data_IF_029137209206
#
_entry.id   IF_029137209206
#
_cell.length_a   1.000
_cell.length_b   1.000
_cell.length_c   1.000
_cell.angle_alpha   90.00
_cell.angle_beta   90.00
_cell.angle_gamma   90.00
#
_symmetry.space_group_name_H-M   'P 1'
#
loop_
_entity.id
_entity.type
_entity.pdbx_description
1 polymer ?
#
# COMPACT_ATOMS: atom_id res chain seq x y z
N UNK A 1 9.49 14.12 19.25
CA UNK A 1 8.37 13.22 18.85
C UNK A 1 8.68 11.76 18.89
N UNK A 2 10.78 11.05 19.38
CA UNK A 2 10.56 9.81 19.25
C UNK A 2 9.85 8.89 20.46
N UNK A 3 8.74 8.03 20.30
CA UNK A 3 8.29 7.35 20.96
C UNK A 3 6.60 7.48 20.29
N UNK A 4 6.28 8.01 20.06
CA UNK A 4 4.79 8.58 18.89
C UNK A 4 4.59 7.18 18.21
N UNK A 5 3.79 6.69 18.26
CA UNK A 5 2.73 5.67 17.49
C UNK A 5 1.84 6.25 16.38
N UNK A 6 2.17 6.03 15.31
CA UNK A 6 0.76 6.58 14.26
C UNK A 6 0.48 5.62 13.45
N UNK A 7 -1.19 5.39 12.89
CA UNK A 7 -1.40 4.39 11.77
C UNK A 7 -0.79 4.87 10.55
N UNK A 8 -0.62 3.63 9.50
CA UNK A 8 -0.14 4.03 8.19
C UNK A 8 -0.62 3.07 7.57
N UNK A 9 -0.95 3.49 6.27
CA UNK A 9 -2.10 2.08 5.30
C UNK A 9 -0.60 1.23 4.84
N UNK A 10 0.44 1.69 4.93
CA UNK A 10 1.72 0.91 4.38
C UNK A 10 3.08 1.32 4.81
N UNK A 11 4.04 0.47 4.91
CA UNK A 11 5.53 0.27 5.14
C UNK A 11 6.69 -0.59 4.36
N UNK A 12 7.35 0.14 4.26
CA UNK A 12 7.80 -0.46 3.19
C UNK A 12 8.71 -2.28 3.00
N UNK A 13 8.75 -2.63 4.81
CA UNK A 13 8.66 -3.55 5.25
C UNK A 13 7.59 -4.76 5.74
N UNK A 14 6.53 -4.12 5.71
CA UNK A 14 5.29 -4.92 5.93
C UNK A 14 4.24 -5.83 4.97
N UNK A 15 4.83 -5.88 3.88
CA UNK A 15 4.91 -6.98 2.89
C UNK A 15 6.37 -7.40 2.17
N UNK A 16 7.19 -8.74 2.93
CA UNK A 16 7.92 -9.16 2.51
C UNK A 16 7.76 -9.95 1.17
N UNK A 17 6.83 -10.17 0.43
CA UNK A 17 6.63 -10.88 -1.45
C UNK A 17 6.49 -9.31 -2.04
N UNK A 18 6.55 -8.35 -1.76
CA UNK A 18 6.08 -6.97 -2.67
C UNK A 18 7.63 -6.73 -2.71
N UNK A 19 7.75 -6.32 -4.43
CA UNK A 19 9.35 -5.69 -5.19
C UNK A 19 9.14 -4.32 -5.20
N UNK A 20 8.09 -4.19 -4.54
CA UNK A 20 7.33 -2.27 -4.77
C UNK A 20 8.63 -1.78 -4.08
N UNK A 21 9.03 -1.93 -3.00
CA UNK A 21 10.38 -1.03 -2.50
C UNK A 21 11.50 -0.76 -3.16
N UNK A 22 11.88 -1.57 -3.68
CA UNK A 22 13.16 -1.79 -4.43
C UNK A 22 12.99 -1.66 -5.93
N UNK A 23 11.71 -1.34 -6.50
CA UNK A 23 11.61 -1.03 -7.74
C UNK A 23 11.67 0.50 -7.86
N UNK A 24 10.64 1.08 -6.74
CA UNK A 24 10.35 2.74 -6.63
C UNK A 24 12.01 3.51 -6.74
N UNK A 25 13.01 2.37 -5.47
CA UNK A 25 14.86 2.65 -5.45
C UNK A 25 15.01 2.98 -6.97
N UNK A 26 14.91 1.76 -7.79
CA UNK A 26 15.52 1.41 -8.80
C UNK A 26 15.09 2.77 -9.86
N UNK A 27 14.09 3.21 -10.04
CA UNK A 27 13.15 3.86 -11.01
C UNK A 27 13.40 5.28 -10.43
N UNK A 28 13.28 6.02 -9.30
CA UNK A 28 12.95 7.13 -8.88
C UNK A 28 14.07 7.26 -7.53
N UNK A 29 15.41 6.80 -7.65
CA UNK A 29 16.30 7.00 -6.88
C UNK A 29 16.34 7.29 -5.10
N UNK A 30 15.25 7.23 -4.71
CA UNK A 30 14.76 7.23 -3.14
C UNK A 30 13.76 6.52 -2.41
N UNK A 31 13.57 6.39 -1.22
CA UNK A 31 12.71 6.24 -0.67
C UNK A 31 11.14 6.60 -1.11
N UNK A 32 10.05 5.98 -1.17
CA UNK A 32 8.48 6.53 -1.07
C UNK A 32 7.84 6.37 -0.25
N UNK A 33 6.89 6.80 -0.10
CA UNK A 33 5.57 7.10 1.01
C UNK A 33 4.40 6.22 1.02
N UNK A 34 3.76 6.08 1.85
CA UNK A 34 2.68 5.45 1.82
C UNK A 34 1.98 5.87 0.68
N UNK A 35 1.48 6.93 0.57
CA UNK A 35 0.60 7.68 -0.64
C UNK A 35 1.04 7.06 -2.27
N UNK A 36 2.53 6.93 -1.84
CA UNK A 36 3.09 6.90 -3.33
C UNK A 36 2.66 4.98 -3.67
N UNK A 37 2.56 4.11 -2.24
CA UNK A 37 2.23 2.87 -2.62
C UNK A 37 0.99 2.64 -2.49
N UNK A 38 -0.09 3.41 -2.20
CA UNK A 38 -1.30 3.42 -2.48
C UNK A 38 -1.93 3.70 -3.99
N UNK A 39 -0.99 4.73 -4.46
CA UNK A 39 -1.37 5.48 -5.69
C UNK A 39 -1.03 3.79 -6.76
N UNK A 40 0.45 3.17 -6.62
CA UNK A 40 0.50 2.06 -7.39
C UNK A 40 -0.61 1.21 -6.97
N UNK A 41 -1.26 0.80 -6.11
CA UNK A 41 -2.37 -0.27 -5.68
C UNK A 41 -3.68 0.36 -6.30
N UNK A 42 -4.05 1.22 -5.95
CA UNK A 42 -4.97 1.91 -7.09
C UNK A 42 -4.99 1.80 -8.79
N UNK A 43 -3.86 1.95 -9.48
CA UNK A 43 -3.58 1.63 -10.51
C UNK A 43 -3.44 0.21 -10.76
N UNK A 44 -2.99 -0.83 -9.93
CA UNK A 44 -3.31 -2.67 -9.92
C UNK A 44 -4.45 -2.42 -10.23
N UNK A 45 -5.38 -1.92 -9.17
CA UNK A 45 -6.81 -2.65 -9.29
C UNK A 45 -7.50 -1.95 -10.28
N UNK A 46 -7.03 -1.03 -11.14
CA UNK A 46 -7.60 -0.01 -12.31
C UNK A 46 -7.07 -1.28 -13.29
N UNK A 47 -5.92 -1.71 -13.52
CA UNK A 47 -5.59 -2.42 -14.35
C UNK A 47 -6.10 -3.74 -14.49
N UNK A 48 -6.00 -4.58 -13.49
CA UNK A 48 -6.62 -5.98 -13.07
C UNK A 48 -7.73 -5.92 -13.44
N UNK A 49 -8.89 -4.73 -13.03
CA UNK A 49 -10.52 -4.82 -13.59
C UNK A 49 -10.35 -4.65 -15.04
N UNK A 50 -9.99 -3.72 -15.62
CA UNK A 50 -9.99 -3.68 -17.02
C UNK A 50 -9.38 -4.35 -17.79
N UNK A 51 -8.38 -5.43 -17.44
CA UNK A 51 -8.27 -6.75 -18.11
C UNK A 51 -9.54 -7.51 -17.71
N UNK A 52 -10.34 -7.57 -17.08
CA UNK A 52 -11.81 -8.76 -17.07
C UNK A 52 -12.81 -8.03 -18.16
N UNK A 53 -12.92 -6.38 -17.67
CA UNK A 53 -14.01 -5.69 -18.59
C UNK A 53 -13.55 -4.40 -19.36
N UNK A 54 -13.51 -4.11 -20.37
CA UNK A 54 -13.01 -2.81 -21.18
C UNK A 54 -14.06 -1.41 -20.99
N UNK A 55 -14.75 -1.65 -20.21
CA UNK A 55 -15.85 -0.68 -19.81
C UNK A 55 -15.49 -0.02 -18.73
N UNK A 56 -16.16 1.05 -18.42
CA UNK A 56 -16.14 2.36 -17.34
C UNK A 56 -17.24 1.50 -16.17
N UNK A 57 -18.40 0.92 -16.66
CA UNK A 57 -19.65 0.06 -16.15
C UNK A 57 -19.10 -0.77 -16.00
N UNK A 58 -18.08 -2.04 -16.79
CA UNK A 58 -17.35 -3.27 -16.73
C UNK A 58 -16.26 -3.40 -15.42
N UNK A 59 -15.02 -2.55 -15.03
CA UNK A 59 -14.57 -1.95 -14.28
C UNK A 59 -14.91 -1.59 -12.92
N UNK A 60 -16.26 -1.18 -12.80
CA UNK A 60 -16.79 -0.52 -11.75
C UNK A 60 -17.35 -1.86 -11.02
N UNK A 61 -18.08 -3.17 -11.84
CA UNK A 61 -18.59 -4.24 -11.83
C UNK A 61 -17.88 -5.13 -11.33
N UNK A 62 -16.73 -5.35 -11.71
CA UNK A 62 -15.44 -6.18 -11.40
C UNK A 62 -15.03 -5.57 -10.20
N UNK A 63 -14.36 -4.07 -10.07
CA UNK A 63 -13.95 -4.03 -8.54
C UNK A 63 -14.87 -4.45 -7.63
N UNK A 64 -16.39 -4.25 -7.90
CA UNK A 64 -17.54 -4.39 -6.61
C UNK A 64 -17.82 -6.18 -6.15
N UNK A 65 -16.71 -6.58 -7.10
CA UNK A 65 -16.99 -8.46 -6.81
C UNK A 65 -16.33 -8.46 -5.77
N UNK A 66 -16.75 -9.92 -5.16
CA UNK A 66 -16.09 -9.95 -3.62
C UNK A 66 -15.01 -11.42 -4.26
N UNK A 67 -14.71 -11.40 -5.32
CA UNK A 67 -14.42 -12.36 -6.03
C UNK A 67 -12.78 -11.58 -6.72
N UNK A 68 -12.81 -10.26 -6.56
CA UNK A 68 -12.00 -9.70 -7.41
C UNK A 68 -10.76 -9.36 -6.38
N UNK A 69 -9.26 -9.90 -6.44
CA UNK A 69 -8.25 -9.53 -6.21
C UNK A 69 -7.10 -9.47 -6.96
N UNK A 70 -6.13 -8.47 -6.99
CA UNK A 70 -4.99 -8.10 -7.83
C UNK A 70 -3.92 -8.38 -6.13
N UNK A 71 -2.37 -7.99 -6.82
CA UNK A 71 -1.35 -8.05 -5.67
C UNK A 71 -1.23 -6.49 -6.03
N UNK A 72 -0.71 -6.16 -4.59
CA UNK A 72 0.14 -4.67 -5.08
C UNK A 72 1.10 -4.12 -3.73
N UNK A 73 1.81 -3.49 -3.81
CA UNK A 73 2.23 -2.37 -2.62
C UNK A 73 1.81 -2.88 -1.28
N UNK A 74 1.04 -2.97 -1.20
CA UNK A 74 0.26 -2.73 0.16
C UNK A 74 -0.20 -4.97 0.05
N UNK A 75 0.04 -5.48 -0.72
CA UNK A 75 -0.55 -6.77 -0.52
C UNK A 75 -1.08 -6.60 -1.56
N UNK A 76 -2.27 -8.24 -1.10
CA UNK A 76 -3.47 -8.18 -1.87
C UNK A 76 -4.73 -7.17 -1.79
N UNK A 77 -5.00 -6.47 -2.89
CA UNK A 77 -6.07 -5.62 -3.04
C UNK A 77 -7.35 -6.39 -3.28
N UNK A 78 -8.38 -5.95 -2.08
CA UNK A 78 -9.89 -6.30 -1.71
C UNK A 78 -10.60 -5.35 -2.03
N UNK A 79 -11.88 -5.41 -2.33
CA UNK A 79 -12.85 -4.26 -1.73
C UNK A 79 -14.28 -4.95 -0.40
N UNK A 80 -14.60 -4.16 0.06
CA UNK A 80 -15.57 -4.32 0.78
C UNK A 80 -17.14 -4.28 0.28
N UNK A 81 -18.17 -4.71 0.50
CA UNK A 81 -19.11 -3.91 0.11
C UNK A 81 -19.63 -3.09 -0.24
N UNK A 82 -18.99 -1.69 1.00
CA UNK A 82 -19.09 -0.61 1.11
C UNK A 82 -17.80 0.32 0.21
N UNK A 83 -17.14 -0.50 -0.75
CA UNK A 83 -16.39 -0.07 -1.69
C UNK A 83 -15.04 0.23 -0.83
N UNK A 84 -14.82 0.46 0.76
CA UNK A 84 -13.70 0.63 1.13
C UNK A 84 -12.75 -0.57 0.69
N UNK A 85 -11.52 -0.26 0.81
CA UNK A 85 -10.26 -1.50 1.13
C UNK A 85 -10.26 -2.21 1.63
N UNK A 86 -10.29 -3.80 1.53
CA UNK A 86 -10.31 -4.84 2.95
C UNK A 86 -8.85 -4.80 3.11
N UNK A 87 -8.80 -4.15 4.55
CA UNK A 87 -7.40 -4.55 5.17
C UNK A 87 -7.27 -3.94 6.64
N UNK A 88 -5.93 -4.35 7.66
CA UNK A 88 -5.74 -3.87 9.08
C UNK A 88 -5.00 -2.33 8.23
N UNK A 89 -4.87 -1.14 9.06
CA UNK A 89 -3.68 -0.35 9.40
C UNK A 89 -3.10 -1.05 9.72
N UNK A 90 -1.35 -0.20 9.25
CA UNK A 90 -0.48 -0.63 10.15
C UNK A 90 -0.06 0.54 11.24
N UNK A 91 0.92 -0.33 12.09
CA UNK A 91 1.23 0.62 13.53
C UNK A 91 2.81 0.78 13.31
N UNK A 92 3.40 2.32 13.39
CA UNK A 92 4.69 2.66 13.09
C UNK A 92 5.44 3.15 14.22
N UNK A 93 6.41 3.02 14.80
CA UNK A 93 6.32 4.40 15.96
C UNK A 93 7.71 4.58 15.53
N UNK A 94 7.91 6.31 15.71
CA UNK A 94 9.03 6.90 15.76
C UNK A 94 10.42 7.37 16.12
N UNK A 95 11.12 6.33 15.56
CA UNK A 95 12.31 6.40 16.29
C UNK A 95 13.37 6.86 15.48
N UNK A 96 14.94 7.35 16.28
CA UNK A 96 15.78 8.05 15.83
C UNK A 96 16.47 7.53 14.70
N UNK A 97 16.99 8.41 13.49
CA UNK A 97 17.07 7.45 12.27
C UNK A 97 17.54 8.17 11.45
N UNK A 98 18.00 7.75 10.29
CA UNK A 98 18.81 8.47 9.57
C UNK A 98 18.20 8.94 7.88
N UNK A 99 17.45 7.55 7.24
CA UNK A 99 16.70 6.89 6.10
C UNK A 99 16.24 7.96 5.68
N UNK A 100 14.87 8.54 6.41
CA UNK A 100 14.49 9.92 6.21
C UNK A 100 15.13 11.21 5.95
N UNK A 101 16.44 11.42 6.48
CA UNK A 101 16.70 12.88 6.64
C UNK A 101 16.29 13.88 6.91
N UNK A 102 15.39 13.57 8.05
CA UNK A 102 14.82 14.80 9.63
C UNK A 102 15.24 14.15 10.91
N UNK A 103 16.03 13.25 10.69
CA UNK A 103 16.72 12.85 12.24
C UNK A 103 15.97 11.62 12.97
N UNK A 104 14.65 11.27 12.37
CA UNK A 104 13.72 9.99 12.63
C UNK A 104 13.16 9.22 11.67
N UNK A 105 12.80 7.69 11.69
CA UNK A 105 12.47 7.33 10.74
C UNK A 105 11.02 6.62 11.69
N UNK A 106 10.20 6.00 10.63
CA UNK A 106 9.40 4.96 11.00
C UNK A 106 9.28 3.11 10.90
N UNK A 107 9.19 3.14 12.16
CA UNK A 107 9.82 1.66 12.42
C UNK A 107 8.49 0.96 12.82
N UNK A 108 8.10 -0.49 11.73
CA UNK A 108 7.62 -1.13 12.13
C UNK A 108 6.98 -2.01 13.65
N UNK A 109 6.18 -1.69 14.36
CA UNK A 109 5.69 -2.20 15.38
C UNK A 109 4.98 -3.29 15.51
N UNK A 110 5.24 -4.95 16.02
CA UNK A 110 3.91 -6.09 16.09
C UNK A 110 2.80 -4.96 16.39
N UNK A 111 1.59 -5.49 16.01
CA UNK A 111 0.48 -5.86 16.52
C UNK A 111 0.11 -6.23 18.16
N UNK A 112 -0.29 -5.44 19.02
CA UNK A 112 -0.30 -5.91 19.86
C UNK A 112 -1.02 -7.12 20.04
#
# INVERSE_FOLDING_TARGET
MSGMVVTVPWHPTANTGSNFPTNAVRLWGGDVNWRSATAYDAIQAVVGGLRQAGTREGLQKVLASSSFSVDGATGKIQFQPSGDRLGAPLLVKIAPGNRSGTGFDFVSIPNP
#
